data_IF_630740697958
#
_entry.id   IF_630740697958
#
_cell.length_a   1.000
_cell.length_b   1.000
_cell.length_c   1.000
_cell.angle_alpha   90.00
_cell.angle_beta   90.00
_cell.angle_gamma   90.00
#
_symmetry.space_group_name_H-M   'P 1'
#
loop_
_entity.id
_entity.type
_entity.pdbx_description
1 polymer ?
#
# COMPACT_ATOMS: atom_id res chain seq x y z
N UNK A 1 0.12 14.45 -11.57
CA UNK A 1 -0.43 15.60 -10.77
C UNK A 1 -1.12 14.53 -9.78
N UNK A 2 -1.27 13.25 -9.48
CA UNK A 2 -2.14 12.38 -8.66
C UNK A 2 -0.74 11.86 -8.19
N UNK A 3 0.52 11.57 -8.75
CA UNK A 3 1.75 11.03 -8.29
C UNK A 3 2.65 12.40 -7.83
N UNK A 4 2.33 13.71 -8.12
CA UNK A 4 3.24 14.71 -7.62
C UNK A 4 2.15 15.05 -6.33
N UNK A 5 1.07 15.08 -6.39
CA UNK A 5 0.45 15.22 -5.24
C UNK A 5 1.42 14.26 -3.91
N UNK A 6 0.67 12.51 -4.16
CA UNK A 6 1.56 11.86 -3.69
C UNK A 6 3.15 11.76 -3.16
N UNK A 7 3.89 12.44 -4.22
CA UNK A 7 5.21 13.36 -4.11
C UNK A 7 5.49 14.44 -2.80
N UNK A 8 4.25 15.69 -2.57
CA UNK A 8 4.08 16.04 -1.79
C UNK A 8 3.88 15.61 -0.39
N UNK A 9 3.07 14.43 -0.29
CA UNK A 9 2.54 13.98 0.71
C UNK A 9 3.76 13.32 1.35
N UNK A 10 4.63 12.52 0.50
CA UNK A 10 6.05 11.87 0.99
C UNK A 10 6.77 12.85 1.35
N UNK A 11 6.76 13.97 1.16
CA UNK A 11 7.61 15.07 2.08
C UNK A 11 6.95 15.39 3.54
N UNK A 12 5.98 15.68 3.17
CA UNK A 12 5.31 15.91 4.41
C UNK A 12 5.64 14.88 5.96
N UNK A 13 5.90 15.93 7.18
CA UNK A 13 6.20 14.69 8.25
C UNK A 13 4.45 13.87 8.54
N UNK A 14 3.76 15.11 8.90
CA UNK A 14 2.14 14.70 9.12
C UNK A 14 1.58 15.08 8.45
N UNK A 15 0.07 14.03 8.05
CA UNK A 15 -1.29 14.90 7.24
C UNK A 15 -1.66 15.89 8.10
N UNK A 16 -2.00 15.93 8.99
CA UNK A 16 -2.30 16.82 10.48
C UNK A 16 -1.48 18.28 9.93
N UNK A 17 -0.54 18.37 9.69
CA UNK A 17 0.16 19.50 9.63
C UNK A 17 -0.26 20.12 8.52
N UNK A 18 -0.25 21.65 8.95
CA UNK A 18 -0.62 22.72 7.45
C UNK A 18 0.36 22.59 6.89
N UNK A 19 -0.10 22.63 5.20
CA UNK A 19 1.16 22.70 4.19
C UNK A 19 1.05 24.43 3.66
N UNK A 20 2.09 24.49 3.40
CA UNK A 20 2.45 26.18 2.61
C UNK A 20 2.17 26.18 1.12
N UNK A 21 1.96 27.23 0.50
CA UNK A 21 1.73 27.48 -1.57
C UNK A 21 3.31 26.54 -1.58
N UNK A 22 4.05 26.90 -0.52
CA UNK A 22 5.55 26.47 -1.36
C UNK A 22 5.84 25.44 -1.11
N UNK A 23 5.17 24.61 -0.73
CA UNK A 23 4.94 23.13 -0.36
C UNK A 23 4.21 22.27 -1.59
N UNK A 24 3.54 22.69 -1.97
CA UNK A 24 2.84 22.22 -3.03
C UNK A 24 3.17 22.17 -4.42
N UNK A 25 4.31 23.12 -4.41
CA UNK A 25 5.08 23.31 -5.74
C UNK A 25 4.43 24.14 -6.86
N UNK A 26 3.42 24.97 -6.56
CA UNK A 26 2.43 25.79 -7.70
C UNK A 26 1.16 24.56 -8.21
N UNK A 27 1.02 23.68 -7.82
CA UNK A 27 0.00 23.06 -8.00
C UNK A 27 -1.16 23.23 -7.20
N UNK A 28 -1.34 24.46 -6.40
CA UNK A 28 -2.26 24.72 -5.48
C UNK A 28 -3.75 24.84 -5.75
N UNK A 29 -3.94 25.56 -7.38
CA UNK A 29 -5.21 26.06 -7.60
C UNK A 29 -5.76 24.34 -8.19
N UNK A 30 -4.80 23.77 -8.50
CA UNK A 30 -5.32 22.48 -9.28
C UNK A 30 -5.72 21.47 -8.15
N UNK A 31 -5.27 21.36 -6.76
CA UNK A 31 -5.46 20.69 -6.07
C UNK A 31 -6.57 21.19 -5.01
N UNK A 32 -6.60 22.30 -4.83
CA UNK A 32 -8.23 23.10 -4.33
C UNK A 32 -9.18 22.62 -5.78
N UNK A 33 -9.17 23.03 -6.69
CA UNK A 33 -10.20 22.67 -7.88
C UNK A 33 -10.70 21.51 -7.49
N UNK A 34 -9.95 20.40 -7.42
CA UNK A 34 -10.27 18.64 -6.88
C UNK A 34 -10.50 18.40 -5.30
N UNK A 35 -10.18 19.45 -4.27
CA UNK A 35 -10.46 19.75 -2.75
C UNK A 35 -9.70 18.46 -2.46
N UNK A 36 -8.79 18.51 -3.08
CA UNK A 36 -7.31 17.49 -2.31
C UNK A 36 -7.09 18.35 -0.83
N UNK A 37 -6.42 19.60 -1.53
CA UNK A 37 -6.33 20.22 -0.08
C UNK A 37 -7.62 21.23 0.32
N UNK A 38 -7.56 21.78 1.28
CA UNK A 38 -8.48 22.71 1.52
C UNK A 38 -7.76 23.92 2.32
N UNK A 39 -8.02 25.24 2.22
CA UNK A 39 -7.26 25.69 2.74
C UNK A 39 -7.76 26.29 4.37
N UNK A 40 -6.77 26.30 5.05
CA UNK A 40 -6.67 26.45 6.24
C UNK A 40 -6.51 27.54 7.53
N UNK A 41 -6.21 29.10 6.33
CA UNK A 41 -5.98 30.34 6.94
C UNK A 41 -5.20 30.51 6.31
N UNK A 42 -4.58 31.72 7.12
CA UNK A 42 -3.37 32.16 6.36
C UNK A 42 -2.35 32.71 7.08
N UNK A 43 -1.46 32.91 7.57
CA UNK A 43 -0.59 33.34 8.38
C UNK A 43 -0.24 34.87 8.67
N UNK A 44 0.11 34.89 9.86
CA UNK A 44 -0.02 36.46 10.52
C UNK A 44 0.57 37.07 10.86
N UNK A 45 2.04 36.31 10.69
CA UNK A 45 3.42 37.31 10.60
C UNK A 45 4.57 36.62 9.86
N UNK A 46 4.91 37.52 8.96
CA UNK A 46 6.12 36.95 8.11
C UNK A 46 7.35 36.99 8.61
N UNK A 47 8.88 36.40 8.25
CA UNK A 47 10.19 36.58 8.21
C UNK A 47 10.35 37.37 7.13
N UNK A 48 11.19 39.04 7.42
CA UNK A 48 11.02 40.08 6.52
C UNK A 48 13.21 40.02 6.74
N UNK A 49 13.31 39.75 5.48
CA UNK A 49 15.33 40.06 5.32
C UNK A 49 15.18 41.56 5.58
N UNK A 50 16.48 41.91 6.50
CA UNK A 50 16.56 43.53 7.63
C UNK A 50 18.27 43.52 7.18
N UNK A 51 19.14 44.32 6.77
CA UNK A 51 20.27 44.05 6.42
C UNK A 51 20.85 42.29 6.74
N UNK A 52 21.75 42.61 7.85
CA UNK A 52 22.11 41.08 8.25
C UNK A 52 21.26 39.96 8.78
N UNK A 53 20.00 40.15 8.91
CA UNK A 53 18.80 39.92 10.11
C UNK A 53 17.84 39.72 9.17
N UNK A 54 16.96 38.22 10.13
CA UNK A 54 15.31 38.66 9.56
C UNK A 54 14.33 38.79 10.52
N UNK A 55 13.54 39.82 10.29
CA UNK A 55 12.61 40.45 11.44
C UNK A 55 11.05 40.01 11.11
N UNK A 56 10.80 39.95 12.19
CA UNK A 56 8.93 39.06 12.25
C UNK A 56 7.97 40.31 12.05
N UNK A 57 7.53 40.56 11.21
CA UNK A 57 6.75 41.60 10.75
C UNK A 57 5.06 40.99 11.07
N UNK A 58 3.95 41.68 11.02
CA UNK A 58 2.58 40.93 11.30
C UNK A 58 1.79 41.80 9.87
N UNK A 59 1.18 40.91 9.33
CA UNK A 59 0.51 41.42 8.24
C UNK A 59 -0.97 41.84 8.16
N UNK A 60 -1.33 42.75 7.43
CA UNK A 60 -2.55 43.11 7.23
C UNK A 60 -3.35 41.90 6.10
N UNK A 61 -4.08 41.60 6.17
CA UNK A 61 -5.04 40.58 5.58
C UNK A 61 -5.96 41.21 5.03
N UNK A 62 -6.46 42.00 3.54
CA UNK A 62 -7.41 42.05 3.02
C UNK A 62 -7.93 40.79 2.03
N UNK A 63 -9.03 40.30 2.93
CA UNK A 63 -9.60 39.39 1.47
C UNK A 63 -10.67 39.93 0.27
N UNK A 64 -10.78 41.02 0.88
CA UNK A 64 -11.77 41.42 -0.79
C UNK A 64 -11.11 41.63 -1.77
N UNK A 65 -9.62 42.04 -1.78
CA UNK A 65 -8.80 42.34 -2.68
C UNK A 65 -7.64 40.52 -2.80
N UNK A 66 -8.00 39.65 -2.28
CA UNK A 66 -7.13 38.57 -2.13
C UNK A 66 -6.09 38.72 -1.86
N UNK A 67 -5.02 39.93 -1.46
CA UNK A 67 -3.97 40.61 -1.19
C UNK A 67 -3.52 40.38 0.41
N UNK A 68 -2.37 40.28 0.99
CA UNK A 68 -1.89 41.08 1.96
C UNK A 68 -0.99 41.94 2.28
N UNK A 69 -0.84 42.85 3.46
CA UNK A 69 -0.05 44.19 2.88
C UNK A 69 1.36 43.94 4.53
N UNK A 70 2.14 44.12 4.41
CA UNK A 70 3.26 44.58 5.64
C UNK A 70 4.15 45.80 5.07
N UNK A 71 4.43 46.40 6.36
CA UNK A 71 5.21 47.42 6.37
C UNK A 71 6.66 46.95 6.75
N UNK A 72 7.93 47.63 5.26
CA UNK A 72 9.23 46.72 5.65
C UNK A 72 10.10 47.14 6.82
N UNK A 73 10.85 46.77 7.95
CA UNK A 73 11.73 46.72 8.90
C UNK A 73 12.71 47.86 8.85
N UNK A 74 12.89 48.89 9.08
CA UNK A 74 14.04 49.82 8.81
C UNK A 74 13.60 51.38 8.49
N UNK A 75 14.70 52.29 8.43
CA UNK A 75 14.40 53.57 8.25
C UNK A 75 13.96 54.10 6.61
N UNK A 76 13.47 53.50 5.29
CA UNK A 76 12.69 53.71 4.67
C UNK A 76 11.53 52.54 4.53
N UNK A 77 11.12 52.46 5.90
CA UNK A 77 9.98 51.73 5.88
C UNK A 77 8.40 52.01 4.62
N UNK A 78 8.23 51.25 4.20
CA UNK A 78 7.12 51.32 2.76
C UNK A 78 6.11 49.82 2.92
N UNK A 79 5.27 50.36 2.71
CA UNK A 79 4.09 48.96 2.70
C UNK A 79 4.07 48.60 1.47
N UNK A 80 4.42 47.40 1.48
CA UNK A 80 4.62 46.20 0.21
C UNK A 80 3.19 45.36 0.55
N UNK A 81 2.50 45.25 -0.39
CA UNK A 81 0.91 44.67 -0.87
C UNK A 81 1.49 43.23 -1.42
N UNK A 82 0.97 42.07 -1.15
CA UNK A 82 1.56 40.85 -1.96
C UNK A 82 0.34 40.06 -2.07
N UNK A 83 -0.11 38.88 -2.71
CA UNK A 83 -1.06 37.90 -3.44
C UNK A 83 -1.41 37.45 -1.70
N UNK A 84 -2.71 36.85 -1.54
CA UNK A 84 -2.95 36.42 -0.23
C UNK A 84 -2.54 34.95 -0.37
N UNK A 85 -2.23 34.05 -1.33
CA UNK A 85 -1.60 32.98 -1.85
C UNK A 85 -0.11 32.99 -1.34
N UNK A 86 0.50 33.66 -0.94
CA UNK A 86 1.54 33.05 -0.49
C UNK A 86 1.93 32.87 1.00
N UNK A 87 0.85 33.42 1.74
CA UNK A 87 1.14 33.07 2.95
C UNK A 87 -0.60 31.86 3.42
N UNK A 88 -0.89 32.08 2.48
CA UNK A 88 -1.88 30.51 2.43
C UNK A 88 -1.64 29.82 3.42
N UNK A 89 -2.33 29.29 4.36
CA UNK A 89 -2.23 27.44 5.03
C UNK A 89 -3.31 26.85 4.55
N UNK A 90 -3.01 25.35 4.03
CA UNK A 90 -3.80 24.11 3.32
C UNK A 90 -3.18 23.11 3.96
N UNK A 91 -4.42 22.56 4.52
CA UNK A 91 -5.10 21.41 5.06
C UNK A 91 -4.99 20.00 3.92
N UNK A 92 -4.43 18.65 4.47
CA UNK A 92 -4.92 17.87 3.46
C UNK A 92 -6.10 16.96 3.36
N UNK A 93 -6.64 17.01 2.30
CA UNK A 93 -7.81 16.12 1.97
C UNK A 93 -7.33 14.78 1.57
N UNK A 94 -6.78 13.53 2.12
CA UNK A 94 -6.61 12.77 1.75
C UNK A 94 -7.65 11.62 1.28
N UNK A 95 -9.30 11.70 2.20
CA UNK A 95 -10.39 11.01 1.42
C UNK A 95 -11.05 11.55 0.15
N UNK A 96 -10.83 13.05 -0.46
CA UNK A 96 -11.01 13.13 -1.47
C UNK A 96 -10.01 12.57 -2.61
N UNK A 97 -8.95 12.35 -2.44
CA UNK A 97 -7.72 11.98 -3.44
C UNK A 97 -8.09 10.64 -3.74
N UNK A 98 -8.41 9.86 -2.82
CA UNK A 98 -8.31 8.65 -2.09
C UNK A 98 -9.62 8.00 -3.05
N UNK A 99 -10.86 8.76 -3.11
CA UNK A 99 -12.23 8.70 -3.70
C UNK A 99 -11.51 8.72 -5.08
N UNK A 100 -10.95 9.85 -5.77
CA UNK A 100 -10.77 10.01 -7.16
C UNK A 100 -9.48 8.66 -7.57
N UNK A 101 -8.65 7.97 -6.95
CA UNK A 101 -7.97 7.09 -7.43
C UNK A 101 -8.85 6.54 -7.29
N UNK A 102 -9.82 5.86 -6.04
CA UNK A 102 -10.62 4.12 -6.31
C UNK A 102 -11.68 4.28 -7.62
N UNK A 103 -11.51 5.58 -8.14
CA UNK A 103 -12.81 5.71 -8.88
C UNK A 103 -12.11 5.36 -10.61
N UNK A 104 -10.58 5.97 -10.59
CA UNK A 104 -9.52 5.83 -11.85
C UNK A 104 -9.50 4.20 -12.10
N UNK A 105 -9.49 3.90 -10.33
CA UNK A 105 -9.32 2.08 -10.65
C UNK A 105 -10.62 1.37 -11.00
N UNK A 106 -11.89 1.85 -11.11
CA UNK A 106 -12.98 1.12 -11.25
C UNK A 106 -13.32 0.44 -10.04
N UNK A 107 -12.91 0.69 -9.02
CA UNK A 107 -13.51 -0.03 -7.57
C UNK A 107 -14.70 0.40 -6.94
N UNK A 108 -15.69 -0.51 -7.60
CA UNK A 108 -17.03 0.07 -7.28
C UNK A 108 -17.19 0.27 -5.71
N UNK A 109 -18.60 0.67 -5.09
CA UNK A 109 -18.67 1.92 -3.90
C UNK A 109 -18.53 0.82 -3.04
N UNK A 110 -19.65 -0.36 -3.40
CA UNK A 110 -19.08 -1.76 -2.10
C UNK A 110 -17.76 -2.63 -2.06
N UNK A 111 -17.53 -1.79 -3.12
CA UNK A 111 -16.11 -2.97 -2.61
C UNK A 111 -14.54 -2.07 -1.90
N UNK A 112 -15.24 -0.82 -2.02
CA UNK A 112 -14.58 -0.03 -1.29
C UNK A 112 -14.25 -0.17 0.47
N UNK A 113 -13.05 0.17 0.40
CA UNK A 113 -12.68 0.12 2.42
C UNK A 113 -13.76 0.84 3.02
N UNK A 114 -13.94 0.00 4.25
CA UNK A 114 -14.91 0.77 5.03
C UNK A 114 -13.94 1.37 6.12
N UNK A 115 -13.12 0.51 6.73
CA UNK A 115 -11.88 1.57 7.38
C UNK A 115 -10.68 1.47 6.83
N UNK A 116 -10.42 2.64 5.89
CA UNK A 116 -9.29 2.70 4.73
C UNK A 116 -8.13 2.68 5.48
N UNK A 117 -7.87 3.52 6.58
CA UNK A 117 -6.68 3.43 7.02
C UNK A 117 -6.21 2.35 7.71
N UNK A 118 -5.34 1.70 7.60
CA UNK A 118 -4.41 0.21 7.99
C UNK A 118 -3.41 0.70 9.26
N UNK A 119 -3.02 2.10 9.11
CA UNK A 119 -1.52 2.08 9.56
C UNK A 119 -1.42 3.96 9.11
N UNK A 120 -1.81 4.35 10.54
CA UNK A 120 -1.94 5.96 10.42
C UNK A 120 -1.16 7.00 9.81
N UNK A 121 -1.33 7.46 8.61
CA UNK A 121 -0.32 8.46 8.15
C UNK A 121 0.67 7.67 6.92
N UNK A 122 0.16 6.12 7.27
CA UNK A 122 1.37 5.38 6.03
C UNK A 122 0.62 4.26 5.16
N UNK A 123 -0.82 3.74 5.65
CA UNK A 123 -0.87 2.87 4.66
C UNK A 123 -1.82 3.06 4.79
N UNK A 124 -2.79 2.69 3.85
CA UNK A 124 -4.26 2.74 3.01
C UNK A 124 -4.75 1.93 2.58
N UNK A 125 -6.37 0.74 2.83
CA UNK A 125 -6.46 0.20 1.44
C UNK A 125 -7.74 0.87 0.87
N UNK A 126 -7.64 0.81 -0.12
CA UNK A 126 -8.90 1.06 -1.30
C UNK A 126 -9.81 0.57 -1.36
N UNK A 127 -9.59 -0.61 -1.22
CA UNK A 127 -10.86 -1.69 -1.72
C UNK A 127 -10.63 -2.64 -2.41
N UNK A 128 -11.14 -3.19 -3.06
CA UNK A 128 -10.70 -4.70 -3.51
C UNK A 128 -11.51 -4.62 -5.01
N UNK A 129 -10.01 -4.58 -6.10
CA UNK A 129 -10.66 -4.95 -7.56
C UNK A 129 -10.49 -6.26 -8.07
N UNK A 130 -11.53 -6.48 -9.13
CA UNK A 130 -11.79 -8.05 -10.12
C UNK A 130 -10.43 -8.32 -10.50
N UNK A 131 -10.17 -9.41 -10.09
CA UNK A 131 -8.53 -9.54 -11.02
C UNK A 131 -9.04 -10.44 -12.49
N UNK A 132 -8.84 -9.60 -13.62
CA UNK A 132 -8.51 -10.11 -14.71
C UNK A 132 -10.89 -10.65 -14.74
N UNK A 133 -10.74 -11.30 -15.54
CA UNK A 133 -12.59 -12.23 -15.51
C UNK A 133 -12.63 -13.23 -14.95
N UNK A 134 -12.19 -13.35 -13.74
CA UNK A 134 -11.81 -14.25 -12.59
C UNK A 134 -12.83 -13.58 -11.61
N UNK A 135 -13.57 -14.65 -10.52
CA UNK A 135 -14.31 -14.31 -9.99
C UNK A 135 -13.82 -13.55 -8.21
N UNK A 136 -11.74 -13.57 -8.59
CA UNK A 136 -11.05 -13.49 -7.52
C UNK A 136 -10.88 -11.79 -7.37
N UNK A 137 -11.14 -11.28 -6.07
CA UNK A 137 -10.76 -9.80 -5.96
C UNK A 137 -9.44 -9.92 -5.11
N UNK A 138 -8.42 -8.97 -5.43
CA UNK A 138 -7.34 -8.61 -5.07
C UNK A 138 -7.42 -7.31 -4.44
N UNK A 139 -6.84 -6.97 -2.74
CA UNK A 139 -6.72 -5.65 -2.33
C UNK A 139 -5.74 -4.57 -2.95
N UNK A 140 -6.19 -3.36 -3.29
CA UNK A 140 -5.39 -2.02 -3.49
C UNK A 140 -4.88 -1.40 -2.01
N UNK A 141 -3.43 -0.93 -2.15
CA UNK A 141 -3.16 -0.55 -1.13
C UNK A 141 -2.61 0.99 -1.96
N UNK A 142 -2.97 2.13 -0.75
CA UNK A 142 -2.01 3.21 -1.37
C UNK A 142 -0.75 2.95 0.18
N UNK A 143 0.57 3.23 -0.37
CA UNK A 143 1.53 3.61 0.62
C UNK A 143 2.25 5.04 0.91
N UNK A 144 2.53 5.81 2.06
CA UNK A 144 3.72 6.65 1.77
C UNK A 144 4.80 6.13 3.46
N UNK A 145 5.78 6.74 2.47
CA UNK A 145 7.17 6.54 3.48
C UNK A 145 7.15 5.03 4.25
N UNK A 146 7.73 4.41 3.07
CA UNK A 146 7.41 2.84 3.80
C UNK A 146 8.19 2.59 5.01
N UNK A 147 9.55 3.40 4.47
CA UNK A 147 10.51 3.02 5.63
C UNK A 147 10.48 3.32 6.88
N UNK A 148 9.41 4.76 7.37
CA UNK A 148 9.26 5.09 8.48
C UNK A 148 8.16 3.93 9.59
N UNK A 149 7.23 2.63 8.59
CA UNK A 149 6.48 2.45 9.26
C UNK A 149 6.99 1.17 8.83
N UNK A 150 8.23 0.31 8.57
CA UNK A 150 9.06 -0.80 7.73
C UNK A 150 8.43 -2.26 8.48
N UNK A 151 7.69 -2.15 9.99
CA UNK A 151 7.38 -3.42 10.39
C UNK A 151 5.76 -3.65 10.48
N UNK A 152 5.20 -2.39 11.04
CA UNK A 152 3.67 -2.54 11.04
C UNK A 152 2.88 -2.79 9.37
N UNK A 153 3.55 -2.32 8.42
CA UNK A 153 2.97 -2.88 7.11
C UNK A 153 3.01 -4.23 6.93
N UNK A 154 4.68 -4.72 7.30
CA UNK A 154 4.72 -6.18 7.09
C UNK A 154 4.10 -7.15 7.68
N UNK A 155 3.64 -7.12 8.94
CA UNK A 155 2.92 -7.70 9.91
C UNK A 155 0.97 -7.61 9.50
N UNK A 156 1.09 -5.84 9.50
CA UNK A 156 -0.36 -5.43 8.38
C UNK A 156 -0.88 -6.28 7.28
N UNK A 157 0.01 -6.62 6.14
CA UNK A 157 -0.05 -7.53 5.01
C UNK A 157 -0.10 -8.94 5.11
N UNK A 158 0.29 -9.57 6.44
CA UNK A 158 0.63 -10.75 6.69
C UNK A 158 -0.90 -11.68 7.77
N UNK A 159 -1.91 -10.35 7.80
CA UNK A 159 -3.08 -10.74 8.57
C UNK A 159 -3.63 -11.49 7.69
N UNK A 160 -3.84 -13.00 8.66
CA UNK A 160 -5.17 -13.70 7.03
C UNK A 160 -6.45 -13.26 6.83
N UNK A 161 -6.86 -11.99 7.89
CA UNK A 161 -8.56 -11.72 7.57
C UNK A 161 -8.53 -10.82 6.44
N UNK A 162 -7.10 -10.61 5.87
CA UNK A 162 -6.82 -10.13 4.44
C UNK A 162 -6.55 -10.19 3.57
N UNK A 163 -7.28 -10.59 2.11
CA UNK A 163 -7.00 -11.23 1.05
C UNK A 163 -5.66 -10.73 0.89
N UNK A 164 -4.17 -11.81 0.13
CA UNK A 164 -3.49 -11.81 -0.28
C UNK A 164 -3.63 -11.17 -1.84
N UNK A 165 -1.95 -10.98 -2.81
CA UNK A 165 -1.92 -11.16 -3.59
C UNK A 165 -2.38 -9.34 -4.39
N UNK A 166 -2.63 -8.59 -3.72
CA UNK A 166 -2.64 -7.05 -4.14
C UNK A 166 -1.85 -6.45 -4.34
N UNK A 167 -2.50 -5.07 -4.64
CA UNK A 167 -1.06 -4.26 -5.19
C UNK A 167 -1.25 -2.74 -4.53
N UNK A 168 -0.23 -2.47 -3.72
CA UNK A 168 0.57 -1.53 -3.05
C UNK A 168 0.86 -0.17 -3.90
N UNK A 169 0.14 0.95 -4.03
CA UNK A 169 0.82 2.05 -4.88
C UNK A 169 1.48 2.63 -4.10
N UNK A 170 2.53 3.18 -4.91
CA UNK A 170 3.61 3.70 -4.46
C UNK A 170 3.74 5.27 -4.96
N UNK A 171 4.54 6.33 -4.38
CA UNK A 171 4.75 7.55 -5.22
C UNK A 171 5.92 7.34 -6.20
N UNK A 172 6.85 6.28 -5.94
CA UNK A 172 8.04 6.01 -7.32
C UNK A 172 8.26 4.52 -7.04
N UNK A 173 8.93 3.91 -8.03
CA UNK A 173 9.18 2.84 -7.98
C UNK A 173 10.06 1.94 -6.96
N UNK A 174 9.39 1.34 -6.00
CA UNK A 174 10.46 0.86 -4.90
C UNK A 174 10.44 -0.98 -4.68
N UNK A 175 12.09 -1.03 -4.87
CA UNK A 175 12.10 -2.82 -4.80
C UNK A 175 12.41 -3.18 -3.57
N UNK A 176 10.89 -3.51 -3.21
CA UNK A 176 10.14 -3.79 -1.29
C UNK A 176 9.74 -5.29 -2.03
N UNK A 177 10.48 -6.09 -1.04
CA UNK A 177 9.87 -7.69 -1.11
C UNK A 177 8.53 -7.61 -0.52
N UNK A 178 7.59 -7.20 -0.83
CA UNK A 178 6.03 -7.53 -0.07
C UNK A 178 5.54 -8.86 0.19
N UNK A 179 5.22 -9.30 1.53
CA UNK A 179 4.62 -10.68 1.98
C UNK A 179 3.26 -11.18 1.20
N UNK A 180 2.84 -12.10 1.44
CA UNK A 180 1.32 -12.44 0.96
C UNK A 180 1.22 -12.19 -0.39
N UNK A 181 2.22 -12.37 -1.42
CA UNK A 181 2.28 -12.09 -2.41
C UNK A 181 1.87 -11.16 -3.46
N UNK A 182 1.99 -10.18 -2.47
CA UNK A 182 1.31 -8.33 -2.68
C UNK A 182 2.98 -8.02 -3.48
N UNK A 183 2.48 -6.65 -4.69
CA UNK A 183 3.32 -6.28 -5.38
C UNK A 183 3.47 -4.91 -5.15
N UNK A 184 4.34 -4.03 -5.37
CA UNK A 184 4.38 -2.68 -5.19
C UNK A 184 4.42 -1.93 -6.54
N UNK A 185 3.57 -1.02 -6.70
CA UNK A 185 3.57 -0.36 -8.53
C UNK A 185 3.86 0.91 -7.94
N UNK A 186 4.81 1.98 -8.64
CA UNK A 186 4.17 3.54 -8.94
C UNK A 186 2.94 4.00 -9.33
N UNK A 187 2.70 4.93 -8.84
CA UNK A 187 1.20 5.89 -8.99
C UNK A 187 1.41 5.89 -10.75
N UNK A 188 2.36 6.40 -11.01
CA UNK A 188 2.92 7.03 -12.31
C UNK A 188 2.92 6.16 -13.16
N UNK A 189 3.37 4.95 -13.21
CA UNK A 189 3.52 3.78 -14.10
C UNK A 189 1.89 2.78 -14.09
N UNK A 190 0.58 3.31 -13.60
CA UNK A 190 -0.29 2.75 -13.77
C UNK A 190 -1.26 3.52 -13.93
N UNK A 191 -1.05 5.19 -13.96
CA UNK A 191 -2.42 6.23 -14.29
C UNK A 191 -1.68 6.74 -15.40
N UNK A 192 -2.00 6.42 -16.72
CA UNK A 192 -1.76 6.66 -18.28
C UNK A 192 -2.65 8.31 -18.18
N UNK A 193 -1.50 9.42 -18.66
CA UNK A 193 -1.99 10.92 -19.11
C UNK A 193 -1.91 10.83 -20.78
N UNK A 194 -3.48 11.26 -20.60
CA UNK A 194 -3.80 11.21 -22.08
C UNK A 194 -4.28 12.98 -22.63
N UNK A 195 -4.69 12.96 -23.34
CA UNK A 195 -5.10 14.34 -24.03
C UNK A 195 -6.44 15.01 -23.49
N UNK A 196 -7.40 13.85 -23.37
CA UNK A 196 -8.55 13.86 -22.45
C UNK A 196 -8.68 13.93 -20.75
N UNK A 197 -7.64 13.35 -20.00
CA UNK A 197 -8.04 13.06 -19.17
C UNK A 197 -6.40 12.22 -18.78
N UNK A 198 -7.10 11.48 -17.13
CA UNK A 198 -5.83 10.83 -16.68
C UNK A 198 -6.82 9.45 -16.62
N UNK A 199 -5.99 8.44 -17.47
CA UNK A 199 -6.84 6.59 -17.12
C UNK A 199 -6.30 5.59 -16.51
N UNK A 200 -6.49 4.68 -15.88
CA UNK A 200 -6.09 3.61 -15.58
C UNK A 200 -5.28 2.96 -16.46
N UNK A 201 -3.87 2.56 -16.22
CA UNK A 201 -3.59 0.98 -17.11
C UNK A 201 -4.57 -0.21 -16.51
N UNK A 202 -5.35 -0.28 -17.11
CA UNK A 202 -5.92 -2.08 -16.60
C UNK A 202 -5.39 -2.65 -17.27
N UNK A 203 -4.71 -2.67 -18.25
CA UNK A 203 -3.85 -4.22 -18.82
C UNK A 203 -2.51 -4.44 -18.12
N UNK A 204 -1.81 -3.50 -17.38
CA UNK A 204 -0.92 -3.25 -16.28
C UNK A 204 -1.11 -3.81 -14.89
N UNK A 205 -2.21 -3.05 -14.78
CA UNK A 205 -2.99 -3.34 -13.37
C UNK A 205 -3.70 -5.01 -13.49
N UNK A 206 -4.33 -6.12 -14.76
CA UNK A 206 -4.33 -6.82 -14.82
C UNK A 206 -2.72 -8.29 -14.37
N UNK A 207 -2.09 -7.51 -15.18
CA UNK A 207 -0.57 -8.12 -15.03
C UNK A 207 0.04 -8.16 -13.69
N UNK A 208 -0.40 -7.07 -13.02
CA UNK A 208 0.24 -6.93 -11.36
C UNK A 208 -0.67 -8.00 -10.48
N UNK A 209 -1.63 -7.96 -11.36
CA UNK A 209 -2.76 -8.75 -10.37
C UNK A 209 -2.82 -10.48 -10.63
N UNK A 210 -2.20 -10.70 -12.02
CA UNK A 210 -2.82 -11.93 -12.18
C UNK A 210 -1.59 -12.81 -12.01
N UNK A 211 -0.36 -12.70 -11.69
CA UNK A 211 1.17 -12.96 -11.68
C UNK A 211 0.95 -15.10 -12.02
N UNK A 212 0.78 -14.67 -13.74
CA UNK A 212 0.68 -16.09 -13.90
C UNK A 212 2.05 -16.78 -14.41
N UNK A 213 2.32 -17.33 -13.27
CA UNK A 213 2.76 -18.83 -13.62
C UNK A 213 2.36 -19.37 -13.82
N UNK A 214 2.29 -20.43 -15.52
CA UNK A 214 0.57 -20.78 -16.04
C UNK A 214 0.19 -21.95 -15.26
N UNK A 215 0.46 -22.12 -14.00
CA UNK A 215 -0.72 -22.95 -13.54
C UNK A 215 -1.37 -22.47 -12.37
N UNK A 216 -1.56 -20.99 -12.49
CA UNK A 216 -2.42 -20.36 -11.47
C UNK A 216 -4.09 -20.21 -12.10
N UNK A 217 -4.51 -20.59 -12.71
CA UNK A 217 -6.42 -20.66 -12.76
C UNK A 217 -6.58 -21.69 -11.72
N UNK A 218 -7.44 -20.98 -11.28
CA UNK A 218 -8.47 -21.79 -9.67
C UNK A 218 -7.69 -21.02 -8.17
N UNK A 219 -8.24 -20.55 -8.17
CA UNK A 219 -8.47 -20.05 -6.21
C UNK A 219 -9.32 -21.54 -5.55
N UNK A 220 -9.56 -22.52 -5.88
CA UNK A 220 -9.87 -23.28 -5.27
C UNK A 220 -9.12 -23.28 -3.93
N UNK A 221 -7.66 -22.78 -3.36
CA UNK A 221 -6.51 -23.01 -2.69
C UNK A 221 -6.54 -22.48 -1.61
N UNK A 222 -6.92 -22.83 -0.12
CA UNK A 222 -6.95 -22.06 1.11
C UNK A 222 -6.33 -23.14 2.19
N UNK A 223 -5.74 -22.49 2.87
CA UNK A 223 -5.43 -22.74 4.27
C UNK A 223 -6.47 -22.20 5.76
N UNK A 224 -6.45 -23.18 6.38
CA UNK A 224 -7.43 -22.29 7.84
C UNK A 224 -6.56 -22.70 8.71
N UNK A 225 -5.62 -21.97 9.27
CA UNK A 225 -5.13 -21.87 10.70
C UNK A 225 -5.80 -22.65 12.09
N UNK A 226 -6.73 -22.33 12.01
CA UNK A 226 -7.49 -22.39 13.34
C UNK A 226 -8.07 -24.16 13.55
N UNK A 227 -8.72 -24.66 12.24
CA UNK A 227 -9.14 -25.28 11.90
C UNK A 227 -8.74 -26.73 11.40
N UNK A 228 -7.00 -26.29 10.99
CA UNK A 228 -6.15 -26.98 9.94
C UNK A 228 -6.77 -27.37 9.02
N UNK A 229 -7.79 -26.95 8.16
CA UNK A 229 -8.52 -27.51 6.79
C UNK A 229 -7.52 -26.75 6.06
N UNK A 230 -6.60 -27.50 4.97
CA UNK A 230 -6.34 -27.31 3.88
C UNK A 230 -7.23 -27.67 2.39
N UNK A 231 -6.83 -26.88 1.49
CA UNK A 231 -7.46 -27.47 -0.19
C UNK A 231 -6.73 -26.61 -0.69
N UNK A 232 -6.23 -27.19 -1.98
CA UNK A 232 -5.46 -26.98 -3.20
C UNK A 232 -5.92 -27.74 -4.51
N UNK A 233 -5.78 -27.31 -5.45
CA UNK A 233 -6.27 -26.87 -6.45
C UNK A 233 -6.79 -28.31 -7.11
N UNK A 234 -6.39 -29.53 -7.22
CA UNK A 234 -6.87 -30.71 -7.45
C UNK A 234 -7.44 -31.62 -6.11
N UNK A 235 -7.60 -31.05 -5.17
CA UNK A 235 -8.36 -32.30 -4.34
C UNK A 235 -10.01 -31.89 -4.43
N UNK A 236 -10.53 -33.00 -4.48
CA UNK A 236 -11.64 -32.89 -4.43
C UNK A 236 -13.07 -32.50 -3.30
N UNK A 237 -12.36 -32.85 -2.08
CA UNK A 237 -12.70 -31.91 -0.89
C UNK A 237 -11.33 -31.25 0.20
N UNK A 238 -11.67 -30.56 1.16
CA UNK A 238 -10.58 -30.01 1.79
C UNK A 238 -10.32 -31.12 2.72
N UNK A 239 -9.12 -31.09 3.01
CA UNK A 239 -8.73 -31.87 4.30
C UNK A 239 -8.19 -31.62 5.33
N UNK A 240 -8.73 -31.70 6.72
CA UNK A 240 -8.41 -31.40 7.65
C UNK A 240 -7.21 -32.12 8.45
N UNK A 241 -6.05 -31.43 8.65
CA UNK A 241 -4.84 -31.76 9.59
C UNK A 241 -5.16 -31.55 11.32
N UNK A 242 -4.69 -32.42 11.96
CA UNK A 242 -4.35 -32.27 13.40
C UNK A 242 -3.28 -32.12 14.23
N UNK A 243 -3.43 -31.67 15.15
CA UNK A 243 -1.95 -31.47 16.00
C UNK A 243 -1.13 -31.01 14.95
N UNK A 244 -0.04 -31.45 15.39
CA UNK A 244 1.55 -31.26 14.67
C UNK A 244 1.41 -31.48 13.41
N UNK A 245 0.64 -32.00 12.87
CA UNK A 245 0.47 -31.87 10.87
C UNK A 245 0.49 -30.75 11.08
N UNK A 246 -0.69 -30.14 11.33
CA UNK A 246 -1.06 -28.76 11.20
C UNK A 246 -0.45 -27.73 11.55
N UNK A 247 0.34 -27.47 12.49
CA UNK A 247 1.63 -27.00 12.72
C UNK A 247 2.44 -26.64 11.33
N UNK A 248 2.64 -27.92 10.88
CA UNK A 248 3.79 -27.94 10.12
C UNK A 248 3.15 -27.61 8.50
N UNK A 249 1.83 -27.65 8.00
CA UNK A 249 1.49 -27.45 7.32
C UNK A 249 1.00 -25.59 6.92
N UNK A 250 0.79 -25.64 8.48
CA UNK A 250 0.60 -23.97 8.58
C UNK A 250 1.86 -23.12 8.59
N UNK A 251 3.02 -23.23 8.77
CA UNK A 251 4.52 -23.42 8.42
C UNK A 251 4.74 -23.02 6.81
N UNK A 252 4.65 -24.54 6.37
CA UNK A 252 4.70 -24.50 4.70
C UNK A 252 4.38 -23.97 3.96
N UNK A 253 2.35 -23.44 4.61
CA UNK A 253 1.67 -22.63 3.87
C UNK A 253 2.17 -21.39 3.65
N UNK A 254 2.70 -20.42 5.11
CA UNK A 254 3.24 -19.24 5.58
C UNK A 254 4.27 -18.82 4.09
N UNK A 255 5.41 -19.93 3.81
CA UNK A 255 6.16 -19.89 3.41
C UNK A 255 6.45 -20.85 2.03
N UNK A 256 4.93 -20.73 1.05
CA UNK A 256 4.73 -21.39 -0.11
C UNK A 256 5.30 -20.94 -1.07
N UNK A 257 5.63 -19.57 -1.59
CA UNK A 257 5.88 -18.74 -2.22
C UNK A 257 7.47 -18.50 -2.18
N UNK A 258 8.18 -18.98 -1.07
CA UNK A 258 9.65 -19.12 -0.75
C UNK A 258 10.22 -20.60 -1.37
N UNK A 259 11.42 -20.38 -1.67
CA UNK A 259 12.23 -21.57 -1.80
C UNK A 259 11.69 -22.50 -0.91
N UNK A 260 12.06 -24.21 -1.37
CA UNK A 260 12.36 -24.91 -0.67
C UNK A 260 12.02 -24.98 0.63
N UNK A 261 12.03 -25.19 2.21
CA UNK A 261 12.13 -25.65 3.63
C UNK A 261 12.70 -26.07 4.09
N UNK A 262 14.17 -26.25 4.87
CA UNK A 262 14.57 -27.88 5.79
C UNK A 262 14.05 -28.19 6.41
N UNK A 263 13.71 -29.31 6.40
CA UNK A 263 13.48 -30.03 7.50
C UNK A 263 13.89 -30.26 8.91
N UNK A 264 15.15 -29.54 9.27
CA UNK A 264 15.60 -29.52 10.08
C UNK A 264 15.30 -28.14 11.38
N UNK A 265 14.87 -27.21 10.17
CA UNK A 265 14.49 -25.50 10.67
C UNK A 265 12.51 -26.03 11.11
N UNK A 266 11.74 -26.81 10.28
CA UNK A 266 10.77 -27.16 10.86
C UNK A 266 10.27 -27.92 11.53
N UNK A 267 11.47 -29.01 12.30
CA UNK A 267 11.67 -29.39 13.50
C UNK A 267 11.51 -28.70 14.57
N UNK A 268 12.52 -27.88 14.34
CA UNK A 268 12.67 -26.52 15.59
C UNK A 268 11.25 -25.91 15.73
N UNK A 269 11.04 -25.20 14.41
CA UNK A 269 9.74 -24.50 14.69
C UNK A 269 8.77 -25.36 15.42
N UNK A 270 8.20 -26.41 14.54
CA UNK A 270 6.94 -26.98 15.06
C UNK A 270 7.25 -28.63 15.86
N UNK A 271 8.29 -28.66 16.70
CA UNK A 271 8.53 -29.74 17.85
C UNK A 271 8.04 -31.07 16.79
N UNK A 272 8.20 -31.04 15.44
CA UNK A 272 7.92 -32.45 14.81
C UNK A 272 8.56 -33.42 14.89
N UNK A 273 8.37 -34.88 14.21
CA UNK A 273 9.46 -35.88 14.07
C UNK A 273 10.83 -35.55 12.98
N UNK A 274 11.48 -36.80 13.33
CA UNK A 274 13.03 -36.89 12.38
C UNK A 274 12.69 -36.57 10.69
N UNK A 275 11.41 -36.59 10.01
CA UNK A 275 11.12 -36.76 8.48
C UNK A 275 10.09 -36.72 8.78
N UNK A 276 9.43 -36.15 7.41
CA UNK A 276 8.00 -36.44 6.93
C UNK A 276 7.30 -37.39 7.12
N UNK A 277 8.06 -38.16 6.62
CA UNK A 277 7.22 -40.24 7.22
C UNK A 277 6.75 -39.93 8.82
N UNK A 278 7.39 -39.50 9.48
CA UNK A 278 7.26 -39.81 10.86
C UNK A 278 6.37 -38.92 11.62
N UNK A 279 5.31 -37.86 10.50
CA UNK A 279 4.31 -36.80 10.66
C UNK A 279 3.42 -36.99 9.88
N UNK A 280 3.20 -37.16 8.66
CA UNK A 280 2.61 -37.06 8.18
C UNK A 280 2.17 -39.01 7.57
N UNK A 281 3.12 -40.01 8.18
CA UNK A 281 3.27 -41.68 7.60
C UNK A 281 3.61 -41.57 6.14
N UNK A 282 3.69 -42.75 5.21
CA UNK A 282 3.98 -43.57 4.09
C UNK A 282 3.43 -42.53 3.11
N UNK A 283 1.96 -41.81 3.17
CA UNK A 283 2.05 -41.21 2.45
C UNK A 283 2.28 -39.50 2.09
N UNK A 284 3.14 -39.24 3.07
CA UNK A 284 3.55 -37.88 3.02
C UNK A 284 4.15 -37.14 1.82
N UNK A 285 4.44 -37.64 0.62
CA UNK A 285 4.65 -37.26 -0.61
C UNK A 285 3.28 -36.69 -1.23
N UNK A 286 1.99 -36.80 -0.66
CA UNK A 286 0.70 -36.57 -1.22
C UNK A 286 0.83 -34.73 -0.88
N UNK A 287 1.14 -34.75 0.05
CA UNK A 287 1.11 -33.06 0.72
C UNK A 287 2.36 -32.21 0.09
N UNK A 288 3.98 -32.92 0.64
CA UNK A 288 5.05 -32.65 0.45
C UNK A 288 5.94 -32.97 -0.30
N UNK A 289 6.73 -31.74 -1.38
CA UNK A 289 7.47 -32.39 -2.54
C UNK A 289 8.71 -31.81 -2.08
N UNK A 290 9.78 -32.81 -2.30
CA UNK A 290 11.20 -33.22 -1.82
C UNK A 290 12.00 -31.91 -2.87
N UNK A 291 12.51 -30.75 -2.60
CA UNK A 291 13.78 -30.28 -3.57
C UNK A 291 14.63 -31.09 -4.35
N UNK A 292 14.23 -31.73 -5.61
CA UNK A 292 15.65 -32.29 -5.79
C UNK A 292 16.63 -31.77 -6.44
N UNK A 293 17.13 -30.44 -5.86
CA UNK A 293 18.43 -29.78 -6.03
C UNK A 293 18.98 -29.87 -4.09
N UNK A 294 18.29 -30.14 -3.46
CA UNK A 294 18.95 -29.67 -2.16
C UNK A 294 18.40 -30.33 -1.05
N UNK A 295 19.12 -31.55 -0.48
CA UNK A 295 19.21 -32.73 0.08
C UNK A 295 18.14 -32.16 1.70
N UNK A 296 16.82 -32.98 2.20
CA UNK A 296 16.43 -32.43 3.19
C UNK A 296 15.39 -31.39 3.41
N UNK A 297 15.27 -30.69 2.11
CA UNK A 297 14.70 -29.41 1.91
C UNK A 297 12.85 -29.90 1.39
N UNK A 298 12.49 -29.15 2.09
CA UNK A 298 10.31 -29.65 1.72
C UNK A 298 9.68 -28.13 1.15
N UNK A 299 8.67 -28.80 0.16
CA UNK A 299 7.62 -27.69 -0.02
C UNK A 299 6.18 -28.01 0.42
N UNK A 300 5.54 -27.24 0.49
CA UNK A 300 4.04 -27.65 0.55
C UNK A 300 3.69 -28.26 -1.44
N UNK A 301 3.29 -28.80 -1.59
CA UNK A 301 2.92 -29.43 -3.53
C UNK A 301 1.66 -28.28 -3.44
N UNK A 302 2.66 -27.78 -4.87
CA UNK A 302 1.48 -27.37 -5.59
C UNK A 302 0.55 -27.77 -6.25
N UNK A 303 0.61 -29.21 -6.15
CA UNK A 303 -0.86 -29.98 -6.69
C UNK A 303 -1.02 -30.97 -5.95
N UNK A 304 -2.13 -31.60 -5.14
CA UNK A 304 -2.05 -32.83 -4.45
C UNK A 304 -2.49 -33.80 -5.88
N UNK A 305 -1.50 -35.02 -5.45
CA UNK A 305 -1.35 -36.47 -5.72
C UNK A 305 -2.97 -36.53 -5.74
N UNK A 306 -3.56 -37.31 -6.54
CA UNK A 306 -4.92 -38.33 -6.49
C UNK A 306 -4.90 -39.06 -5.22
N UNK A 307 -5.30 -39.53 -4.24
CA UNK A 307 -5.08 -40.50 -3.25
C UNK A 307 -5.66 -41.12 -4.06
#
# INVERSE_FOLDING_TARGET
MHTDYLFILERTHSLDARLMSDALHGLDRALLKRRWVIQDGHLTSIQVPVFDSEEEVEVEINEETETFSYRTPGPHSCILTRPLAEIAFYSVNMDMWMEEISSLLNIAPQLRAKKREIIPGHLWHLGDVRVGRSKRFAPIYVARRLGSASQDWKESLLNPERPGHGVMLTAQDTKIDLPNGHRACSLDRLLVLHSNGVSCDFALLDRLLTFIAPDAENSEEYFNAENGELKLARMAQPYIFACIQRSVIALLWKDRHLSSVKWSYIKEQTNCGKDPGSVFGKNWDTWLERDEGQRGYYRLRRHAKKP
#
